data_IF_788972359284
#
_entry.id   IF_788972359284
#
_cell.length_a   1.000
_cell.length_b   1.000
_cell.length_c   1.000
_cell.angle_alpha   90.00
_cell.angle_beta   90.00
_cell.angle_gamma   90.00
#
_symmetry.space_group_name_H-M   'P 1'
#
loop_
_entity.id
_entity.type
_entity.pdbx_description
1 polymer ?
#
# COMPACT_ATOMS: atom_id res chain seq x y z
N UNK A 1 -60.30 -21.33 17.89
CA UNK A 1 -61.58 -22.44 17.58
C UNK A 1 -61.59 -22.15 15.85
N UNK A 2 -62.65 -23.52 15.54
CA UNK A 2 -63.23 -23.82 14.27
C UNK A 2 -61.83 -24.20 13.11
N UNK A 3 -61.73 -25.74 13.59
CA UNK A 3 -61.65 -26.58 12.16
C UNK A 3 -62.67 -26.79 10.95
N UNK A 4 -63.21 -26.48 9.92
CA UNK A 4 -63.63 -27.55 8.91
C UNK A 4 -62.75 -28.25 7.82
N UNK A 5 -62.42 -29.40 7.83
CA UNK A 5 -62.42 -30.35 7.11
C UNK A 5 -64.05 -30.32 5.98
N UNK A 6 -63.80 -30.70 4.65
CA UNK A 6 -64.83 -31.05 3.69
C UNK A 6 -64.27 -32.54 2.65
N UNK A 7 -65.15 -33.55 2.63
CA UNK A 7 -64.52 -34.79 2.18
C UNK A 7 -64.54 -34.73 0.84
N UNK A 8 -63.74 -35.60 -0.25
CA UNK A 8 -64.26 -35.96 -1.15
C UNK A 8 -66.14 -36.81 -1.76
N UNK A 9 -66.16 -36.56 -3.52
CA UNK A 9 -66.52 -37.16 -4.31
C UNK A 9 -67.77 -37.75 -4.16
N UNK A 10 -68.29 -38.27 -5.54
CA UNK A 10 -67.85 -38.53 -6.53
C UNK A 10 -68.73 -38.36 -8.11
N UNK A 11 -68.01 -38.84 -8.94
CA UNK A 11 -68.84 -39.59 -10.50
C UNK A 11 -68.83 -38.47 -11.73
N UNK A 12 -68.18 -38.59 -12.32
CA UNK A 12 -69.14 -39.23 -13.87
C UNK A 12 -67.67 -38.74 -15.32
N UNK A 13 -67.63 -39.92 -16.33
CA UNK A 13 -66.83 -40.17 -17.04
C UNK A 13 -66.89 -38.91 -18.12
N UNK A 14 -65.49 -38.67 -19.04
CA UNK A 14 -65.47 -39.01 -20.25
C UNK A 14 -64.25 -38.13 -20.91
N UNK A 15 -63.38 -38.58 -21.35
CA UNK A 15 -62.61 -38.29 -22.36
C UNK A 15 -61.35 -37.49 -22.16
N UNK A 16 -60.00 -38.93 -22.13
CA UNK A 16 -58.59 -38.26 -22.32
C UNK A 16 -58.51 -37.62 -23.93
N UNK A 17 -58.25 -36.47 -23.67
CA UNK A 17 -57.37 -35.92 -24.95
C UNK A 17 -56.09 -35.41 -24.77
N UNK A 18 -55.55 -36.07 -24.72
CA UNK A 18 -53.35 -35.66 -25.11
C UNK A 18 -53.20 -34.29 -26.00
N UNK A 19 -53.34 -33.41 -25.38
CA UNK A 19 -53.07 -31.98 -26.13
C UNK A 19 -51.39 -32.02 -25.24
N UNK A 20 -50.29 -32.36 -26.57
CA UNK A 20 -49.00 -31.98 -26.19
C UNK A 20 -49.17 -30.08 -26.04
N UNK A 21 -49.13 -29.50 -24.87
CA UNK A 21 -48.54 -28.59 -24.93
C UNK A 21 -47.22 -28.02 -25.21
N UNK A 22 -46.70 -27.76 -26.29
CA UNK A 22 -45.11 -27.27 -26.55
C UNK A 22 -44.99 -26.32 -25.94
N UNK A 23 -43.78 -25.89 -25.10
CA UNK A 23 -43.43 -24.97 -24.72
C UNK A 23 -42.66 -23.72 -25.93
N UNK A 24 -42.86 -22.51 -26.05
CA UNK A 24 -42.18 -21.53 -27.06
C UNK A 24 -40.73 -21.77 -26.84
N UNK A 25 -39.79 -21.15 -27.62
CA UNK A 25 -38.84 -21.56 -28.01
C UNK A 25 -38.16 -20.14 -27.15
N UNK A 26 -37.19 -20.82 -26.13
CA UNK A 26 -36.55 -19.10 -25.64
C UNK A 26 -36.13 -18.71 -26.48
N UNK A 27 -35.32 -17.89 -26.96
CA UNK A 27 -34.84 -16.70 -27.73
C UNK A 27 -33.67 -16.88 -26.79
N UNK A 28 -32.76 -17.75 -26.92
CA UNK A 28 -31.05 -17.18 -26.56
C UNK A 28 -30.84 -15.82 -26.83
N UNK A 29 -30.77 -14.73 -26.15
CA UNK A 29 -29.97 -13.59 -26.53
C UNK A 29 -28.96 -14.19 -26.48
N UNK A 30 -27.93 -13.82 -27.57
CA UNK A 30 -26.43 -14.22 -27.75
C UNK A 30 -25.62 -12.91 -26.69
N UNK A 31 -24.86 -13.26 -25.66
CA UNK A 31 -24.16 -12.58 -25.56
C UNK A 31 -22.85 -11.43 -25.92
N UNK A 32 -23.19 -10.35 -25.79
CA UNK A 32 -22.42 -9.36 -26.95
C UNK A 32 -21.20 -9.98 -26.71
N UNK A 33 -20.47 -10.19 -27.96
CA UNK A 33 -19.16 -10.57 -28.48
C UNK A 33 -18.69 -9.22 -28.00
N UNK A 34 -17.69 -9.77 -27.06
CA UNK A 34 -16.38 -8.82 -26.98
C UNK A 34 -15.90 -8.43 -27.67
N UNK A 35 -15.38 -7.07 -28.40
CA UNK A 35 -14.41 -6.56 -29.61
C UNK A 35 -13.30 -7.42 -29.26
N UNK A 36 -12.31 -8.10 -29.88
CA UNK A 36 -11.21 -8.14 -29.89
C UNK A 36 -10.00 -7.49 -28.82
N UNK A 37 -9.71 -8.24 -27.58
CA UNK A 37 -8.73 -6.98 -27.28
C UNK A 37 -7.73 -6.48 -28.56
N UNK A 38 -7.49 -5.06 -27.80
CA UNK A 38 -6.46 -4.14 -29.32
C UNK A 38 -5.16 -4.71 -28.51
N UNK A 39 -4.33 -4.60 -29.34
CA UNK A 39 -2.26 -4.80 -28.96
C UNK A 39 -2.26 -4.02 -27.51
N UNK A 40 -1.87 -4.98 -26.79
CA UNK A 40 -0.89 -4.07 -25.88
C UNK A 40 -0.03 -3.42 -26.16
N UNK A 41 -0.38 -1.97 -25.13
CA UNK A 41 0.68 -0.63 -25.12
C UNK A 41 1.16 -0.56 -24.00
N UNK A 42 2.20 0.27 -24.15
CA UNK A 42 3.24 1.11 -22.93
C UNK A 42 2.46 1.93 -21.88
N UNK A 43 2.42 0.96 -21.26
CA UNK A 43 1.53 2.38 -19.91
C UNK A 43 2.98 2.41 -18.46
N UNK A 44 3.02 3.46 -18.07
CA UNK A 44 4.48 4.01 -17.46
C UNK A 44 3.52 4.02 -15.98
N UNK A 45 4.01 3.55 -15.45
CA UNK A 45 3.64 3.64 -13.31
C UNK A 45 4.37 3.92 -12.82
N UNK A 46 4.18 4.46 -11.30
CA UNK A 46 4.78 4.68 -10.45
C UNK A 46 4.39 4.25 -9.37
N UNK A 47 5.37 3.76 -7.75
CA UNK A 47 5.22 4.04 -6.81
C UNK A 47 5.61 4.98 -5.76
N UNK A 48 4.74 5.66 -4.94
CA UNK A 48 5.31 7.03 -4.47
C UNK A 48 5.08 7.68 -2.98
N UNK A 49 6.08 7.16 -1.88
CA UNK A 49 6.04 7.50 -0.80
C UNK A 49 5.74 8.96 -0.24
N UNK A 50 5.17 10.18 -0.04
CA UNK A 50 4.81 11.35 0.13
C UNK A 50 4.96 11.67 1.74
N UNK A 51 5.77 11.17 2.33
CA UNK A 51 6.06 11.32 3.85
C UNK A 51 5.38 12.37 4.62
N UNK A 52 4.17 11.58 4.78
CA UNK A 52 3.35 12.52 5.39
C UNK A 52 2.12 13.08 5.10
N UNK A 53 2.04 12.93 3.64
CA UNK A 53 1.84 14.54 3.01
C UNK A 53 0.14 14.70 3.17
N UNK A 54 -0.45 16.04 3.99
CA UNK A 54 -1.77 15.97 3.89
C UNK A 54 -1.93 17.51 3.40
N UNK A 55 -3.48 17.66 3.62
CA UNK A 55 -3.73 19.10 2.84
C UNK A 55 -3.42 20.31 3.97
N UNK A 56 -3.27 21.54 3.76
CA UNK A 56 -3.03 22.83 4.54
C UNK A 56 -3.54 22.62 5.78
N UNK A 57 -5.15 22.28 5.92
CA UNK A 57 -5.86 22.20 7.35
C UNK A 57 -5.18 21.13 8.04
N UNK A 58 -4.84 19.98 7.68
CA UNK A 58 -4.04 18.72 8.00
C UNK A 58 -3.07 19.05 8.91
N UNK A 59 -2.09 20.36 7.75
CA UNK A 59 -0.85 20.53 9.08
C UNK A 59 -1.28 21.95 10.04
N UNK A 60 -2.27 22.44 9.95
CA UNK A 60 -2.65 23.44 10.49
C UNK A 60 -2.87 22.73 12.33
N UNK A 61 -3.66 21.56 12.02
CA UNK A 61 -4.05 20.75 12.83
C UNK A 61 -2.94 20.04 13.73
N UNK A 62 -1.89 19.76 13.31
CA UNK A 62 -0.68 18.90 13.83
C UNK A 62 -0.13 20.10 13.97
N UNK A 63 -0.05 20.95 13.90
CA UNK A 63 0.71 22.33 14.49
C UNK A 63 0.12 22.56 16.11
N UNK A 64 -1.22 22.89 15.62
CA UNK A 64 -2.43 23.12 16.94
C UNK A 64 -1.92 22.25 17.85
N UNK A 65 -1.90 20.74 17.94
CA UNK A 65 -1.68 19.84 18.14
C UNK A 65 -0.22 19.64 18.70
N UNK A 66 0.51 19.59 18.17
CA UNK A 66 2.19 19.65 18.41
C UNK A 66 2.64 20.66 19.34
N UNK A 67 1.74 21.56 19.38
CA UNK A 67 2.18 23.25 19.68
C UNK A 67 1.55 23.22 21.27
N UNK A 68 0.56 22.81 21.53
CA UNK A 68 0.28 22.22 22.86
C UNK A 68 0.81 21.75 24.20
N UNK A 69 1.25 23.06 25.26
CA UNK A 69 2.11 23.43 26.18
C UNK A 69 2.50 21.84 26.62
N UNK A 70 1.40 20.59 26.67
CA UNK A 70 1.37 19.20 27.34
C UNK A 70 2.04 18.56 26.30
N UNK A 71 2.11 18.28 25.32
CA UNK A 71 2.41 18.47 24.24
C UNK A 71 4.34 18.34 23.70
N UNK A 72 4.33 20.20 23.27
CA UNK A 72 5.80 20.51 23.22
C UNK A 72 6.47 19.85 22.47
N UNK A 73 5.79 19.44 21.03
CA UNK A 73 6.66 18.20 19.77
C UNK A 73 7.33 17.30 20.42
N UNK A 74 6.55 16.64 22.04
CA UNK A 74 7.74 15.72 21.91
C UNK A 74 6.97 14.32 21.12
N UNK A 75 8.04 13.25 21.59
CA UNK A 75 8.28 11.84 20.40
C UNK A 75 7.51 11.13 21.39
N UNK A 76 6.43 10.36 20.56
CA UNK A 76 5.33 9.42 21.04
C UNK A 76 6.14 7.92 20.98
N UNK A 77 7.06 8.18 20.55
CA UNK A 77 7.68 6.56 20.37
C UNK A 77 8.64 6.64 21.20
N UNK A 78 9.30 5.65 22.01
CA UNK A 78 10.56 5.31 22.54
C UNK A 78 11.57 5.22 21.46
N UNK A 79 12.56 5.80 22.47
CA UNK A 79 14.06 5.67 21.52
C UNK A 79 14.50 4.41 22.09
N UNK A 80 15.60 3.78 21.16
CA UNK A 80 16.14 2.44 21.57
C UNK A 80 17.68 3.24 21.80
N UNK A 81 18.79 2.61 22.37
CA UNK A 81 20.19 3.05 22.16
C UNK A 81 20.66 1.92 21.29
N UNK A 82 21.92 2.66 20.43
CA UNK A 82 22.77 2.18 20.02
C UNK A 82 23.12 0.60 20.25
N UNK A 83 23.26 -0.65 19.84
CA UNK A 83 23.21 -1.55 20.34
C UNK A 83 21.88 -2.53 21.10
N UNK A 84 21.37 -1.45 21.43
CA UNK A 84 20.24 -2.18 22.40
C UNK A 84 18.72 -2.83 21.30
N UNK A 85 17.49 -3.41 21.91
CA UNK A 85 16.78 -4.15 21.13
C UNK A 85 15.33 -3.84 22.23
N UNK A 86 15.44 -2.64 23.16
CA UNK A 86 14.25 -2.37 23.64
C UNK A 86 14.32 -0.62 24.19
N UNK A 87 13.60 -0.10 24.46
CA UNK A 87 13.69 1.02 25.49
C UNK A 87 13.91 1.07 26.53
N UNK A 88 14.37 1.82 27.32
CA UNK A 88 14.49 1.76 29.03
C UNK A 88 13.48 1.79 29.62
N UNK A 89 13.10 1.50 30.81
CA UNK A 89 11.78 1.77 31.41
C UNK A 89 11.13 3.40 31.45
N UNK A 90 12.16 4.51 31.85
CA UNK A 90 12.01 5.62 31.89
C UNK A 90 12.06 6.79 30.18
N UNK A 91 12.31 5.91 29.37
CA UNK A 91 12.27 6.50 27.70
C UNK A 91 10.46 6.13 27.28
N UNK A 92 10.35 4.48 28.17
CA UNK A 92 9.02 4.37 27.67
C UNK A 92 7.85 4.75 28.51
N UNK A 93 8.23 5.01 29.77
CA UNK A 93 7.24 6.12 30.61
C UNK A 93 7.30 7.48 29.62
N UNK A 94 8.00 8.12 29.32
CA UNK A 94 8.41 9.45 28.58
C UNK A 94 7.28 9.78 26.97
N UNK A 95 7.58 8.63 26.71
CA UNK A 95 6.99 8.22 24.91
C UNK A 95 5.36 8.02 26.06
N UNK A 96 4.86 6.85 26.81
CA UNK A 96 3.11 6.90 26.78
C UNK A 96 3.08 8.41 27.44
N UNK A 97 4.04 8.92 28.53
CA UNK A 97 3.01 10.39 28.49
C UNK A 97 2.73 11.31 27.56
N UNK A 98 4.22 11.41 26.98
CA UNK A 98 3.38 12.08 25.56
C UNK A 98 2.50 11.82 24.65
N UNK A 99 2.25 10.17 24.28
CA UNK A 99 1.28 9.71 23.82
C UNK A 99 -0.07 10.30 24.26
N UNK A 100 -0.27 10.16 25.95
CA UNK A 100 -1.27 10.78 26.47
C UNK A 100 -1.88 12.15 26.40
N UNK A 101 -0.37 12.88 26.32
CA UNK A 101 -0.68 14.82 26.47
C UNK A 101 -1.48 14.79 24.44
N UNK A 102 -0.63 14.03 24.17
CA UNK A 102 -1.67 14.02 22.23
C UNK A 102 -2.35 13.73 22.03
N UNK A 103 -2.87 12.38 22.61
CA UNK A 103 -4.62 11.69 22.78
C UNK A 103 -5.72 13.51 23.19
N UNK A 104 -5.29 13.90 24.67
CA UNK A 104 -5.94 14.75 25.13
C UNK A 104 -6.02 15.93 24.45
N UNK A 105 -4.69 16.57 23.38
CA UNK A 105 -4.42 17.93 22.61
C UNK A 105 -5.38 17.40 22.13
N UNK A 106 -5.54 16.18 21.01
CA UNK A 106 -5.99 15.68 19.47
C UNK A 106 -7.89 15.84 20.02
N UNK A 107 -8.28 15.79 20.99
CA UNK A 107 -9.68 15.37 21.55
C UNK A 107 -9.99 14.41 21.61
N UNK A 108 -9.06 13.49 21.82
CA UNK A 108 -9.36 11.93 22.22
C UNK A 108 -8.81 11.01 21.40
N UNK A 109 -8.99 9.51 21.72
CA UNK A 109 -7.75 8.45 20.40
C UNK A 109 -8.12 8.79 19.04
N UNK A 110 -9.49 9.00 18.95
CA UNK A 110 -9.57 8.61 17.26
C UNK A 110 -9.38 9.61 16.42
N UNK A 111 -9.54 11.03 17.53
CA UNK A 111 -8.67 12.35 16.55
C UNK A 111 -6.93 12.08 16.50
N UNK A 112 -6.31 11.80 17.62
CA UNK A 112 -5.35 12.04 17.88
C UNK A 112 -4.20 10.88 16.60
N UNK A 113 -5.28 10.35 16.34
CA UNK A 113 -4.95 8.95 14.95
C UNK A 113 -4.59 9.85 13.65
N UNK A 114 -5.33 10.93 13.63
CA UNK A 114 -5.49 11.85 12.64
C UNK A 114 -4.77 12.71 11.99
N UNK A 115 -3.72 12.80 13.23
CA UNK A 115 -2.91 13.71 13.32
C UNK A 115 -0.91 13.25 13.46
N UNK A 116 -0.68 13.46 11.96
CA UNK A 116 0.95 12.96 11.92
C UNK A 116 1.74 13.16 13.41
N UNK A 117 2.50 12.67 13.46
CA UNK A 117 3.50 12.66 14.21
C UNK A 117 4.29 13.79 14.64
N UNK A 118 4.47 14.09 15.83
CA UNK A 118 5.38 15.40 15.93
C UNK A 118 6.50 15.78 15.38
N UNK A 119 7.66 14.58 14.73
CA UNK A 119 8.34 14.41 14.29
C UNK A 119 8.34 13.69 12.67
N UNK A 120 7.22 14.34 12.40
CA UNK A 120 7.02 13.92 10.74
C UNK A 120 7.40 14.67 10.00
N UNK A 121 7.74 16.03 10.35
CA UNK A 121 8.20 17.05 9.28
C UNK A 121 9.75 17.30 10.13
N UNK A 122 10.94 16.98 9.28
CA UNK A 122 11.74 17.34 10.02
C UNK A 122 12.73 18.13 9.07
N UNK A 123 13.88 18.88 9.18
CA UNK A 123 14.41 19.70 8.61
C UNK A 123 15.39 19.11 7.95
N UNK A 124 15.23 19.34 6.51
CA UNK A 124 16.00 18.53 5.42
C UNK A 124 17.69 19.43 5.24
N UNK A 125 18.09 20.60 6.07
CA UNK A 125 19.12 20.96 5.64
C UNK A 125 20.36 20.08 6.25
N UNK A 126 21.79 19.67 5.15
CA UNK A 126 22.25 18.77 5.49
C UNK A 126 23.32 19.59 6.85
N UNK A 127 23.05 18.98 7.85
CA UNK A 127 23.95 19.31 9.02
C UNK A 127 25.65 18.95 8.81
N UNK A 128 26.48 20.41 8.24
CA UNK A 128 27.95 20.33 8.42
C UNK A 128 28.66 19.45 10.03
N UNK A 129 29.70 18.62 10.04
CA UNK A 129 30.08 18.58 11.43
C UNK A 129 30.50 19.67 12.20
N UNK A 130 29.55 19.43 13.39
CA UNK A 130 29.94 21.07 14.55
C UNK A 130 29.00 21.84 13.99
N UNK A 131 28.45 21.90 13.47
CA UNK A 131 27.30 23.30 12.90
C UNK A 131 26.06 22.87 14.28
N UNK A 132 25.28 24.05 14.57
CA UNK A 132 23.94 24.09 15.66
C UNK A 132 23.43 23.00 15.04
N UNK A 133 22.19 22.32 15.79
CA UNK A 133 21.25 21.83 15.41
C UNK A 133 20.13 23.17 14.72
N UNK A 134 19.68 22.88 13.67
CA UNK A 134 18.78 23.78 12.73
C UNK A 134 17.26 23.79 13.53
N UNK A 135 17.04 25.16 13.71
CA UNK A 135 15.98 26.07 14.78
C UNK A 135 14.78 25.15 14.28
N UNK A 136 14.29 24.64 15.37
CA UNK A 136 12.68 23.98 14.78
C UNK A 136 11.71 24.90 14.31
N UNK A 137 11.54 25.92 14.74
CA UNK A 137 10.69 26.98 13.77
C UNK A 137 10.51 27.23 12.34
N UNK A 138 11.91 26.82 11.78
CA UNK A 138 11.89 26.77 10.58
C UNK A 138 10.76 26.11 9.84
N UNK A 139 10.39 24.76 10.04
CA UNK A 139 9.43 23.39 9.83
C UNK A 139 8.26 23.79 10.42
N UNK A 140 8.35 24.48 11.69
CA UNK A 140 6.91 24.70 12.36
C UNK A 140 5.68 25.66 12.29
N UNK A 141 5.83 25.77 10.68
CA UNK A 141 5.43 27.08 10.26
C UNK A 141 4.59 26.52 8.62
N UNK A 142 3.46 27.00 8.57
CA UNK A 142 2.54 27.01 7.05
C UNK A 142 3.02 26.83 5.98
N UNK A 143 4.12 27.69 5.75
CA UNK A 143 5.31 28.08 4.79
C UNK A 143 6.29 27.26 4.30
N UNK A 144 6.65 26.88 5.40
CA UNK A 144 7.21 25.75 5.16
C UNK A 144 7.14 23.92 4.52
N UNK A 145 5.69 24.13 4.62
CA UNK A 145 5.43 23.00 4.90
C UNK A 145 4.20 22.76 3.30
N UNK A 146 3.53 24.53 2.84
CA UNK A 146 3.40 24.82 1.41
C UNK A 146 4.51 24.67 0.67
N UNK A 147 6.28 24.27 1.25
CA UNK A 147 7.17 24.33 0.47
C UNK A 147 6.96 22.92 0.15
N UNK A 148 7.18 22.21 1.29
CA UNK A 148 7.01 20.36 1.19
C UNK A 148 5.76 20.38 -0.46
N UNK A 149 4.41 20.68 -0.03
CA UNK A 149 3.59 20.78 -1.23
C UNK A 149 3.87 21.21 -2.42
N UNK A 150 4.76 22.09 -2.33
CA UNK A 150 5.31 22.75 -4.06
C UNK A 150 6.41 21.39 -4.55
N UNK A 151 7.10 21.02 -3.82
CA UNK A 151 8.18 20.39 -3.93
C UNK A 151 7.27 18.62 -4.72
N UNK A 152 6.47 18.42 -3.90
CA UNK A 152 5.50 17.31 -4.19
C UNK A 152 4.77 17.36 -5.60
N UNK A 153 4.36 18.67 -5.77
CA UNK A 153 3.61 18.63 -6.94
C UNK A 153 4.67 18.71 -8.25
N UNK A 154 5.85 19.73 -8.04
CA UNK A 154 6.84 19.53 -8.86
C UNK A 154 7.46 18.39 -9.73
N UNK A 155 7.70 17.19 -8.21
CA UNK A 155 8.09 15.74 -8.51
C UNK A 155 6.90 15.06 -9.12
N UNK A 156 5.61 15.35 -8.53
CA UNK A 156 4.41 14.78 -9.83
C UNK A 156 4.59 15.54 -11.41
N UNK A 157 4.63 16.70 -11.46
CA UNK A 157 4.80 17.07 -12.80
C UNK A 157 6.19 16.30 -13.40
N UNK A 158 7.12 16.05 -12.66
CA UNK A 158 7.77 15.47 -13.28
C UNK A 158 7.62 13.76 -14.11
N UNK A 159 7.05 13.45 -13.10
CA UNK A 159 6.20 12.02 -13.07
C UNK A 159 5.33 11.99 -14.32
N UNK A 160 4.99 12.91 -14.28
CA UNK A 160 3.72 13.01 -15.63
C UNK A 160 3.94 13.49 -17.04
N UNK A 161 5.32 14.34 -17.10
CA UNK A 161 5.79 15.01 -18.50
C UNK A 161 7.24 14.19 -18.54
N UNK A 162 7.76 13.76 -18.03
CA UNK A 162 9.12 13.67 -17.90
C UNK A 162 9.50 11.46 -18.26
N UNK A 163 8.24 11.15 -17.69
CA UNK A 163 8.33 10.11 -17.05
C UNK A 163 7.26 9.15 -18.10
N UNK A 164 6.37 10.19 -18.47
CA UNK A 164 4.98 9.79 -18.98
C UNK A 164 3.85 9.06 -18.28
N UNK A 165 4.34 9.13 -17.11
CA UNK A 165 3.62 8.06 -16.23
C UNK A 165 2.20 8.58 -15.94
N UNK A 166 0.84 7.34 -16.68
CA UNK A 166 -0.62 7.44 -16.12
C UNK A 166 -1.09 6.87 -15.18
N UNK A 167 -0.04 5.88 -14.09
CA UNK A 167 -0.89 5.46 -13.21
C UNK A 167 -0.08 5.69 -11.75
N UNK A 168 -0.27 6.60 -10.85
CA UNK A 168 0.55 7.04 -9.59
C UNK A 168 0.36 6.11 -8.44
N UNK A 169 0.70 4.73 -7.73
CA UNK A 169 0.31 4.30 -6.35
C UNK A 169 0.89 5.34 -5.09
N UNK A 170 0.27 6.18 -4.65
CA UNK A 170 0.73 6.88 -3.43
C UNK A 170 0.82 6.31 -1.85
N UNK A 171 1.63 6.31 -1.10
CA UNK A 171 1.75 6.02 0.53
C UNK A 171 2.02 7.50 0.92
N UNK A 172 1.88 6.83 2.56
CA UNK A 172 1.72 8.32 3.44
C UNK A 172 0.42 9.49 2.98
N UNK A 173 -0.46 8.90 2.55
CA UNK A 173 -1.10 10.23 2.08
C UNK A 173 -2.08 10.33 3.31
N UNK A 174 -2.69 11.72 3.65
CA UNK A 174 -3.66 11.72 4.26
C UNK A 174 -4.94 11.26 3.63
N UNK A 175 -5.34 11.74 2.38
CA UNK A 175 -6.85 11.67 1.78
C UNK A 175 -6.66 11.59 0.06
N UNK A 176 -7.78 11.81 -0.38
CA UNK A 176 -7.49 11.43 -2.21
C UNK A 176 -7.84 13.40 -2.41
N UNK A 177 -7.89 14.42 -1.51
CA UNK A 177 -7.85 15.50 -1.70
C UNK A 177 -6.29 16.09 -1.37
N UNK A 178 -5.66 15.33 -0.61
CA UNK A 178 -3.96 15.62 -0.85
C UNK A 178 -3.38 15.17 -1.95
N UNK A 179 -3.83 14.10 -2.47
CA UNK A 179 -3.37 13.56 -3.63
C UNK A 179 -3.94 14.24 -5.08
N UNK A 180 -5.34 15.10 -5.20
CA UNK A 180 -5.53 16.07 -6.35
C UNK A 180 -4.55 17.78 -5.92
N UNK A 181 -4.22 17.94 -4.74
CA UNK A 181 -3.71 19.19 -4.43
C UNK A 181 -2.23 19.03 -5.11
N UNK A 182 -1.66 17.55 -5.03
CA UNK A 182 -0.45 17.64 -5.37
C UNK A 182 0.02 17.06 -7.04
N UNK A 183 -1.35 16.86 -7.64
CA UNK A 183 -1.58 16.27 -9.20
C UNK A 183 -1.49 18.04 -9.49
N UNK A 184 -2.13 18.97 -9.02
CA UNK A 184 -2.33 20.42 -9.94
C UNK A 184 -2.57 20.80 -10.94
N UNK A 185 -2.00 21.49 -11.36
CA UNK A 185 -2.35 21.04 -13.05
C UNK A 185 -3.02 19.65 -13.93
N UNK A 186 -2.66 18.88 -13.72
CA UNK A 186 -2.86 17.44 -13.96
C UNK A 186 -4.17 16.68 -12.92
N UNK A 187 -4.78 17.05 -12.48
CA UNK A 187 -6.08 17.31 -11.57
C UNK A 187 -7.35 16.89 -12.26
N UNK A 188 -7.28 17.43 -13.30
CA UNK A 188 -8.36 17.07 -14.44
C UNK A 188 -8.24 16.04 -15.15
N UNK A 189 -7.00 15.75 -15.68
CA UNK A 189 -6.55 14.73 -16.04
C UNK A 189 -6.85 13.58 -15.72
N UNK A 190 -6.47 13.25 -14.56
CA UNK A 190 -6.63 11.60 -13.23
C UNK A 190 -7.84 12.01 -12.32
N UNK A 191 -8.03 10.49 -12.54
CA UNK A 191 -8.76 10.02 -11.45
C UNK A 191 -8.17 9.91 -10.18
N UNK A 192 -9.09 9.99 -8.78
CA UNK A 192 -8.42 9.74 -7.51
C UNK A 192 -9.06 8.78 -6.58
N UNK A 193 -8.29 7.82 -6.16
CA UNK A 193 -8.94 7.51 -5.16
C UNK A 193 -8.15 7.12 -3.96
N UNK A 194 -8.63 7.50 -2.71
CA UNK A 194 -7.60 6.88 -1.26
C UNK A 194 -8.76 5.94 -0.76
N UNK A 195 -7.93 4.80 -0.10
CA UNK A 195 -8.51 3.80 1.03
C UNK A 195 -9.10 4.43 2.28
N UNK A 196 -10.37 4.25 2.77
CA UNK A 196 -10.86 4.93 4.19
C UNK A 196 -10.02 3.91 4.63
N UNK A 197 -9.18 4.59 6.23
CA UNK A 197 -8.28 4.53 7.11
C UNK A 197 -8.83 5.37 8.33
N UNK A 198 -8.12 4.55 9.57
CA UNK A 198 -8.75 5.62 11.11
C UNK A 198 -7.85 6.43 11.76
N UNK A 199 -6.27 6.40 10.55
CA UNK A 199 -5.30 6.79 11.15
C UNK A 199 -4.96 7.87 10.16
N UNK A 200 -4.33 9.00 9.74
CA UNK A 200 -3.75 9.57 9.55
C UNK A 200 -3.20 9.28 7.76
N UNK A 201 -2.10 8.07 8.24
CA UNK A 201 -1.52 8.25 6.77
C UNK A 201 -2.35 6.27 5.99
N UNK A 202 -2.50 6.89 4.70
CA UNK A 202 -3.44 5.68 4.04
C UNK A 202 -2.31 5.66 2.96
N UNK A 203 -3.30 5.04 1.58
CA UNK A 203 -2.93 4.54 0.26
C UNK A 203 -3.89 5.18 -0.74
N UNK A 204 -2.83 5.74 -1.71
CA UNK A 204 -4.51 6.08 -2.45
C UNK A 204 -3.94 5.88 -4.49
N UNK A 205 -4.28 6.23 -5.34
CA UNK A 205 -4.09 6.31 -6.31
C UNK A 205 -4.58 7.48 -7.43
N UNK A 206 -3.80 7.96 -8.28
CA UNK A 206 -4.19 8.19 -9.51
C UNK A 206 -3.75 7.78 -10.70
N UNK A 207 -4.92 7.95 -11.80
CA UNK A 207 -4.68 7.24 -12.79
C UNK A 207 -4.90 8.29 -13.84
N UNK A 208 -4.48 8.52 -14.80
CA UNK A 208 -5.03 9.05 -16.29
C UNK A 208 -6.75 8.47 -16.92
N UNK A 209 -7.31 9.44 -16.38
CA UNK A 209 -9.13 9.36 -17.67
C UNK A 209 -9.17 8.37 -18.59
N UNK A 210 -7.96 8.80 -19.66
CA UNK A 210 -7.94 8.06 -20.96
C UNK A 210 -7.70 6.46 -21.13
N UNK A 211 -7.01 6.14 -20.08
CA UNK A 211 -6.03 4.94 -20.31
C UNK A 211 -7.12 3.67 -19.74
N UNK A 212 -8.38 3.57 -19.65
CA UNK A 212 -9.21 2.85 -19.37
C UNK A 212 -10.48 2.68 -20.40
N UNK A 213 -10.54 1.89 -20.85
CA UNK A 213 -12.08 1.71 -21.99
C UNK A 213 -13.20 1.88 -20.96
N UNK A 214 -13.27 1.47 -19.37
CA UNK A 214 -14.40 1.52 -18.57
C UNK A 214 -13.84 2.89 -17.30
N UNK A 215 -14.70 3.48 -16.71
CA UNK A 215 -14.32 3.70 -15.16
C UNK A 215 -14.22 2.62 -14.16
N UNK A 216 -13.07 3.44 -13.95
CA UNK A 216 -11.57 2.03 -12.91
C UNK A 216 -12.38 2.18 -11.67
N UNK A 217 -12.30 0.79 -11.04
CA UNK A 217 -12.83 0.50 -10.16
C UNK A 217 -11.90 0.07 -8.69
N UNK A 218 -11.72 0.76 -7.67
CA UNK A 218 -10.98 1.31 -6.34
C UNK A 218 -11.81 0.06 -5.21
N UNK A 219 -11.22 -0.40 -5.10
CA UNK A 219 -11.59 -1.56 -4.09
C UNK A 219 -10.17 -1.56 -2.57
N UNK A 220 -10.94 -0.70 -1.23
CA UNK A 220 -10.15 -1.07 -0.25
C UNK A 220 -10.09 -2.41 0.44
N UNK A 221 -9.01 -3.21 0.08
CA UNK A 221 -8.64 -4.37 1.13
C UNK A 221 -8.16 -4.13 2.47
N UNK A 222 -8.90 -4.16 3.29
CA UNK A 222 -9.43 -3.49 4.84
C UNK A 222 -8.67 -4.96 5.51
N UNK A 223 -8.36 -6.14 4.83
CA UNK A 223 -7.59 -7.11 6.14
C UNK A 223 -6.30 -6.82 5.65
N UNK A 224 -5.57 -6.00 4.90
CA UNK A 224 -4.29 -5.70 5.64
C UNK A 224 -4.07 -4.78 6.25
N UNK A 225 -5.34 -4.08 7.21
CA UNK A 225 -5.59 -2.90 7.99
C UNK A 225 -5.40 -4.25 9.40
N UNK A 226 -4.69 -4.45 9.32
CA UNK A 226 -3.91 -5.58 10.80
C UNK A 226 -3.45 -4.59 12.22
N UNK A 227 -3.75 -4.98 13.31
CA UNK A 227 -3.96 -4.41 14.44
C UNK A 227 -2.29 -4.07 14.74
N UNK A 228 -2.12 -2.94 15.77
CA UNK A 228 -0.61 -2.43 16.39
C UNK A 228 -0.78 -2.06 17.31
N UNK A 229 -0.19 -1.80 18.00
CA UNK A 229 0.34 -3.46 18.50
C UNK A 229 -0.61 -4.54 18.36
N UNK A 230 0.08 -5.56 18.30
CA UNK A 230 -0.72 -6.54 17.60
C UNK A 230 -1.12 -7.82 18.64
N UNK A 231 -0.74 -7.23 20.34
CA UNK A 231 -1.31 -7.99 21.61
C UNK A 231 -2.18 -7.30 22.59
N UNK A 232 -2.45 -5.98 21.67
CA UNK A 232 -3.30 -5.41 23.01
C UNK A 232 -5.21 -4.91 22.64
N UNK A 233 -5.59 -5.91 23.26
CA UNK A 233 -6.89 -5.66 22.65
C UNK A 233 -7.62 -4.15 22.94
N UNK A 234 -6.92 -3.29 22.95
CA UNK A 234 -7.36 -1.47 23.41
C UNK A 234 -6.75 -0.90 22.05
N UNK A 235 -5.75 -1.72 21.68
CA UNK A 235 -5.56 -0.85 20.50
C UNK A 235 -6.05 -0.66 19.44
N UNK A 236 -6.44 0.84 19.19
CA UNK A 236 -7.52 1.23 18.23
C UNK A 236 -6.64 1.58 16.79
N UNK A 237 -5.30 1.70 16.86
CA UNK A 237 -4.51 1.57 16.06
C UNK A 237 -4.45 0.56 15.11
N UNK A 238 -4.25 0.75 13.88
CA UNK A 238 -4.16 -0.57 12.80
C UNK A 238 -2.94 0.38 11.46
N UNK A 239 -2.29 0.00 10.88
CA UNK A 239 -1.46 -0.52 9.52
C UNK A 239 -2.29 0.01 8.75
N UNK A 240 -1.66 0.03 7.65
CA UNK A 240 -2.83 1.04 6.64
C UNK A 240 -3.39 -0.17 5.52
N UNK A 241 -4.19 -0.26 5.34
CA UNK A 241 -5.73 -1.33 3.99
C UNK A 241 -4.19 -1.84 2.99
N UNK A 242 -4.67 -2.42 2.09
CA UNK A 242 -4.44 -2.14 0.77
C UNK A 242 -5.44 -1.36 -0.09
N UNK A 243 -4.97 -0.75 -1.67
CA UNK A 243 -5.81 -0.71 -1.83
C UNK A 243 -5.80 -1.33 -3.87
N UNK A 244 -6.60 -1.88 -4.64
CA UNK A 244 -6.66 -2.50 -5.53
C UNK A 244 -7.69 -1.25 -6.68
N UNK A 245 -6.82 -1.63 -7.39
CA UNK A 245 -7.59 -0.62 -8.52
C UNK A 245 -7.87 -1.25 -10.19
N UNK A 246 -8.66 -1.49 -10.60
CA UNK A 246 -9.10 -2.56 -11.27
C UNK A 246 -9.52 -1.50 -12.68
N UNK A 247 -8.22 -1.50 -14.15
CA UNK A 247 -8.98 -0.51 -15.04
C UNK A 247 -9.31 -1.70 -16.41
N UNK A 248 -9.29 -0.95 -17.22
CA UNK A 248 -9.88 -2.03 -18.88
C UNK A 248 -8.62 -1.43 -19.89
N UNK A 249 -7.63 -2.05 -19.71
CA UNK A 249 -6.12 -1.71 -20.58
C UNK A 249 -6.38 -2.70 -21.90
N UNK A 250 -6.48 -1.43 -23.37
CA UNK A 250 -6.19 -2.17 -24.68
C UNK A 250 -7.56 -3.52 -24.63
N UNK A 251 -8.42 -2.89 -24.09
CA UNK A 251 -9.97 -3.67 -24.00
C UNK A 251 -9.31 -5.08 -23.17
N UNK A 252 -8.54 -5.17 -21.94
CA UNK A 252 -8.19 -6.54 -21.25
C UNK A 252 -8.44 -6.06 -19.71
N UNK A 253 -8.88 -6.26 -18.38
CA UNK A 253 -8.57 -6.30 -17.16
C UNK A 253 -7.28 -6.02 -17.00
N UNK A 254 -6.79 -5.38 -15.88
CA UNK A 254 -5.44 -5.14 -15.48
C UNK A 254 -5.71 -4.94 -13.79
N UNK A 255 -5.52 -5.45 -12.71
CA UNK A 255 -5.37 -5.13 -11.04
C UNK A 255 -4.63 -4.61 -11.05
N UNK A 256 -3.99 -3.44 -10.29
CA UNK A 256 -3.06 -2.97 -9.22
C UNK A 256 -3.36 -3.16 -7.96
N UNK A 257 -2.39 -3.89 -7.09
CA UNK A 257 -2.54 -3.61 -5.63
C UNK A 257 -1.52 -2.58 -5.09
N UNK A 258 -1.94 -1.16 -4.32
CA UNK A 258 -1.15 -0.41 -3.75
C UNK A 258 -1.09 -1.04 -2.43
N UNK A 259 0.18 -1.38 -1.72
CA UNK A 259 0.71 -1.48 -0.75
C UNK A 259 1.24 -0.15 0.30
N UNK A 260 1.75 -0.41 1.57
CA UNK A 260 1.79 0.06 2.38
C UNK A 260 1.93 -0.44 3.93
N UNK A 261 3.04 -1.65 3.71
CA UNK A 261 3.33 -2.57 4.98
C UNK A 261 4.01 -1.87 6.04
N UNK A 262 3.75 -2.71 6.77
CA UNK A 262 4.72 -2.40 8.34
C UNK A 262 5.85 -2.05 8.59
N UNK A 263 6.29 -0.71 8.92
CA UNK A 263 7.97 -0.41 8.91
C UNK A 263 8.43 -1.25 10.27
N UNK A 264 9.96 -1.02 10.49
CA UNK A 264 10.99 -1.59 11.20
C UNK A 264 10.65 -3.01 11.20
N UNK A 265 10.83 -3.53 10.51
CA UNK A 265 11.22 -5.17 10.32
C UNK A 265 11.90 -5.13 8.77
N UNK A 266 12.71 -4.30 8.40
CA UNK A 266 12.85 -4.43 6.80
C UNK A 266 13.77 -4.84 6.39
N UNK A 267 14.85 -5.94 6.92
CA UNK A 267 15.86 -6.72 5.65
C UNK A 267 16.03 -8.05 6.60
N UNK A 268 16.12 -9.02 5.88
CA UNK A 268 16.64 -10.15 6.73
C UNK A 268 17.79 -10.51 6.90
N UNK A 269 18.47 -9.53 6.43
CA UNK A 269 20.32 -9.57 6.41
C UNK A 269 20.46 -8.22 6.83
N UNK A 270 21.47 -8.37 6.97
CA UNK A 270 22.52 -7.31 7.81
C UNK A 270 23.60 -6.44 6.76
N UNK A 271 23.15 -6.61 5.77
CA UNK A 271 23.70 -5.88 4.28
C UNK A 271 23.51 -4.08 4.40
N UNK A 272 22.73 -3.58 5.56
CA UNK A 272 22.45 -2.11 4.93
C UNK A 272 22.51 -1.96 6.88
N UNK A 273 23.26 -1.04 7.52
CA UNK A 273 23.65 -0.94 8.84
C UNK A 273 22.68 -0.30 9.57
N UNK A 274 21.43 0.38 8.64
CA UNK A 274 20.81 0.86 9.02
C UNK A 274 19.60 0.13 9.83
N UNK A 275 19.62 -1.30 9.24
CA UNK A 275 18.30 -1.82 9.41
C UNK A 275 19.21 -3.35 10.16
N UNK A 276 18.67 -3.74 11.42
CA UNK A 276 18.97 -4.83 11.72
C UNK A 276 18.50 -6.26 11.29
N UNK A 277 19.06 -7.28 10.90
CA UNK A 277 18.53 -8.59 10.10
C UNK A 277 17.28 -8.86 11.20
N UNK A 278 16.34 -8.74 10.47
CA UNK A 278 15.09 -9.77 11.21
C UNK A 278 14.15 -10.68 10.16
N UNK A 279 14.07 -11.50 10.83
CA UNK A 279 13.08 -12.83 10.43
C UNK A 279 11.49 -12.50 10.83
N UNK A 280 10.65 -12.85 10.14
CA UNK A 280 9.42 -12.55 10.07
C UNK A 280 8.86 -13.57 11.32
N UNK A 281 9.29 -13.95 12.13
CA UNK A 281 9.23 -14.80 13.50
C UNK A 281 9.84 -14.64 14.25
N UNK A 282 10.51 -13.40 14.34
CA UNK A 282 11.66 -12.60 15.40
C UNK A 282 9.75 -12.50 16.46
N UNK A 283 10.60 -12.24 17.81
CA UNK A 283 9.31 -11.77 18.77
C UNK A 283 9.96 -9.69 18.94
N UNK A 284 9.37 -9.58 18.22
CA UNK A 284 9.65 -7.76 17.97
C UNK A 284 8.42 -7.77 17.34
N UNK A 285 7.86 -6.82 17.83
CA UNK A 285 6.27 -5.86 17.81
C UNK A 285 5.90 -5.74 15.85
N UNK A 286 6.95 -5.16 15.24
CA UNK A 286 7.12 -4.60 14.43
C UNK A 286 6.65 -5.92 13.57
N UNK A 287 7.92 -6.76 13.61
CA UNK A 287 7.91 -8.07 12.85
C UNK A 287 6.68 -8.93 12.80
N UNK A 288 6.21 -8.69 13.79
CA UNK A 288 5.00 -9.86 14.14
C UNK A 288 3.70 -8.98 14.06
N UNK A 289 3.72 -7.75 13.56
CA UNK A 289 2.74 -6.99 12.32
C UNK A 289 2.78 -7.47 11.49
N UNK A 290 4.18 -7.27 10.43
CA UNK A 290 4.51 -7.22 9.28
C UNK A 290 3.86 -8.61 8.74
N UNK A 291 4.66 -10.13 10.02
CA UNK A 291 3.68 -11.42 9.62
C UNK A 291 2.49 -11.49 9.56
N UNK A 292 1.48 -11.01 10.62
CA UNK A 292 0.08 -10.85 10.24
C UNK A 292 -0.58 -10.27 9.05
N UNK A 293 0.53 -9.40 8.35
CA UNK A 293 0.05 -9.21 6.59
C UNK A 293 0.16 -9.79 5.70
N UNK A 294 1.05 -11.12 5.96
CA UNK A 294 1.36 -12.18 4.87
C UNK A 294 0.49 -12.94 4.50
N UNK A 295 -0.66 -13.69 5.26
CA UNK A 295 -1.45 -14.93 4.83
C UNK A 295 -2.60 -13.88 3.94
N UNK A 296 -2.78 -12.33 4.69
CA UNK A 296 -3.44 -11.44 4.02
C UNK A 296 -3.49 -11.16 2.42
N UNK A 297 -2.12 -11.09 2.19
CA UNK A 297 -1.40 -10.49 0.82
C UNK A 297 -1.62 -11.56 0.04
N UNK A 298 -0.90 -12.38 0.50
CA UNK A 298 -0.87 -13.93 -0.33
C UNK A 298 -2.54 -14.53 -0.53
N UNK A 299 -3.40 -14.28 0.20
CA UNK A 299 -4.92 -14.56 -0.20
C UNK A 299 -5.48 -13.61 -1.28
N UNK A 300 -5.07 -12.65 -1.48
CA UNK A 300 -4.99 -11.57 -2.15
C UNK A 300 -4.71 -11.97 -3.39
N UNK A 301 -3.28 -12.02 -3.26
CA UNK A 301 -2.73 -12.87 -4.55
C UNK A 301 -3.04 -14.11 -5.69
N UNK A 302 -3.29 -14.92 -4.43
CA UNK A 302 -4.14 -16.04 -4.87
C UNK A 302 -5.41 -15.88 -5.77
N UNK A 303 -6.28 -14.90 -5.19
CA UNK A 303 -7.58 -14.69 -5.16
C UNK A 303 -7.92 -13.94 -6.72
N UNK A 304 -6.55 -12.67 -6.91
CA UNK A 304 -6.69 -11.59 -8.10
C UNK A 304 -6.11 -12.62 -9.31
N UNK A 305 -4.80 -13.71 -8.76
CA UNK A 305 -4.53 -14.66 -10.25
C UNK A 305 -5.31 -15.68 -10.27
N UNK A 306 -6.77 -16.01 -9.82
CA UNK A 306 -7.71 -17.03 -10.21
C UNK A 306 -8.42 -15.76 -11.08
N UNK A 307 -9.16 -14.70 -11.16
CA UNK A 307 -9.14 -13.97 -12.24
C UNK A 307 -8.82 -13.21 -13.33
N UNK A 308 -7.38 -12.93 -13.07
CA UNK A 308 -6.45 -12.33 -14.67
C UNK A 308 -4.89 -12.60 -14.02
N UNK A 309 -4.42 -13.07 -14.77
CA UNK A 309 -2.38 -12.65 -14.71
C UNK A 309 -2.08 -11.71 -14.64
N UNK A 310 -3.16 -10.38 -15.28
CA UNK A 310 -2.13 -8.98 -15.49
C UNK A 310 -2.99 -8.14 -14.49
N UNK A 311 -1.92 -8.81 -13.27
CA UNK A 311 -1.89 -8.07 -11.79
C UNK A 311 -0.78 -7.36 -11.08
N UNK A 312 -0.46 -6.59 -10.94
CA UNK A 312 0.55 -5.58 -10.50
C UNK A 312 0.62 -5.35 -8.63
N UNK A 313 1.66 -5.40 -8.35
CA UNK A 313 1.73 -5.09 -6.63
C UNK A 313 2.61 -4.62 -6.61
N UNK A 314 2.55 -3.20 -5.77
CA UNK A 314 3.12 -2.28 -6.22
C UNK A 314 3.14 -0.95 -4.58
N UNK A 315 4.63 -0.55 -4.38
CA UNK A 315 4.08 0.24 -3.22
C UNK A 315 5.41 -0.08 -2.39
N UNK A 316 4.96 0.80 -0.86
CA UNK A 316 6.35 0.85 0.18
C UNK A 316 6.06 -0.67 0.87
N UNK A 317 6.93 -1.65 0.76
CA UNK A 317 6.82 -2.46 1.21
C UNK A 317 7.31 -2.79 2.65
N UNK A 318 8.12 -1.63 3.10
CA UNK A 318 8.67 -2.07 4.06
C UNK A 318 9.86 -2.78 4.52
N UNK A 319 9.85 -3.66 3.66
CA UNK A 319 10.62 -4.89 3.55
C UNK A 319 11.60 -4.98 2.31
N UNK A 320 12.80 -5.65 2.64
CA UNK A 320 13.57 -5.87 1.43
C UNK A 320 13.06 -7.16 0.50
N UNK A 321 12.22 -7.30 -0.20
CA UNK A 321 12.32 -8.75 -0.78
C UNK A 321 13.21 -8.64 -2.14
N UNK A 322 13.33 -7.60 -2.71
CA UNK A 322 15.27 -8.07 -3.25
C UNK A 322 15.75 -8.81 -3.12
N UNK A 323 16.27 -8.83 -1.52
CA UNK A 323 16.97 -9.15 -1.17
C UNK A 323 16.87 -10.79 -0.75
N UNK A 324 15.59 -11.05 -0.26
CA UNK A 324 15.54 -12.45 0.17
C UNK A 324 15.12 -13.29 -1.24
N UNK A 325 14.71 -12.37 -2.29
CA UNK A 325 14.90 -13.24 -3.78
C UNK A 325 16.07 -13.34 -3.91
N UNK A 326 17.42 -12.75 -3.55
CA UNK A 326 19.05 -13.20 -3.65
C UNK A 326 19.46 -14.32 -1.97
N UNK A 327 18.72 -14.63 -1.77
CA UNK A 327 19.41 -15.87 -0.55
C UNK A 327 19.12 -16.98 -0.82
N UNK A 328 18.43 -17.52 -2.14
CA UNK A 328 18.97 -19.05 -2.65
C UNK A 328 18.34 -20.16 -1.84
N UNK A 329 17.21 -19.02 -1.06
CA UNK A 329 16.90 -20.07 0.08
C UNK A 329 16.06 -21.57 -0.78
N UNK A 330 16.33 -22.56 0.17
CA UNK A 330 15.47 -24.26 -0.43
C UNK A 330 14.05 -23.85 0.32
N UNK A 331 13.26 -24.56 -0.30
CA UNK A 331 11.44 -24.39 0.07
C UNK A 331 11.26 -25.01 1.67
N UNK A 332 12.27 -25.67 2.40
CA UNK A 332 12.60 -25.93 3.86
C UNK A 332 12.91 -25.28 4.51
N UNK A 333 13.82 -24.33 3.93
CA UNK A 333 14.28 -23.00 4.49
C UNK A 333 13.24 -21.74 5.02
N UNK A 334 11.98 -21.51 4.63
CA UNK A 334 11.19 -20.94 4.23
C UNK A 334 10.56 -20.61 5.68
N UNK A 335 9.91 -21.32 5.95
CA UNK A 335 8.99 -21.52 6.80
C UNK A 335 9.59 -22.17 8.27
N UNK A 336 9.30 -21.42 9.60
CA UNK A 336 9.53 -22.57 10.84
C UNK A 336 9.53 -24.00 11.39
N UNK A 337 8.94 -24.33 10.65
CA UNK A 337 8.31 -25.59 11.09
C UNK A 337 8.94 -26.94 9.61
N UNK A 338 9.42 -25.95 8.67
CA UNK A 338 10.41 -26.70 7.46
C UNK A 338 9.16 -26.95 6.80
N UNK A 339 7.87 -26.55 6.26
CA UNK A 339 6.42 -27.07 5.43
C UNK A 339 6.72 -26.06 4.13
N UNK A 340 6.50 -26.90 3.11
CA UNK A 340 6.89 -26.03 1.73
C UNK A 340 5.78 -24.73 1.88
N UNK A 341 6.60 -23.27 1.52
CA UNK A 341 5.50 -22.48 1.03
C UNK A 341 4.57 -22.56 -0.03
N UNK A 342 4.61 -23.37 -1.14
CA UNK A 342 3.56 -23.79 -2.08
C UNK A 342 2.17 -24.74 -1.45
N UNK A 343 2.54 -24.81 0.16
CA UNK A 343 1.16 -25.55 0.12
C UNK A 343 0.58 -24.71 1.54
N UNK A 344 -0.90 -24.78 2.09
CA UNK A 344 -1.37 -23.74 3.44
C UNK A 344 -0.20 -23.50 4.24
N UNK A 345 -0.23 -22.07 4.41
CA UNK A 345 -0.05 -21.61 5.97
C UNK A 345 -0.64 -21.43 7.25
N UNK A 346 -0.72 -22.20 7.94
CA UNK A 346 -1.63 -22.29 9.20
C UNK A 346 -1.64 -20.70 9.68
N UNK A 347 -2.88 -20.37 9.72
CA UNK A 347 -2.59 -18.76 10.96
C UNK A 347 -3.23 -19.03 11.79
N UNK A 348 -2.28 -18.64 13.25
CA UNK A 348 -2.66 -18.85 14.62
C UNK A 348 -3.36 -18.25 15.38
N UNK A 349 -3.71 -17.86 16.34
CA UNK A 349 -4.71 -17.25 17.16
C UNK A 349 -4.58 -16.09 17.20
N UNK A 350 -3.43 -15.48 16.65
CA UNK A 350 -2.97 -14.20 16.70
C UNK A 350 -2.61 -13.86 15.50
N UNK A 351 -3.01 -14.17 14.54
CA UNK A 351 -3.37 -14.16 12.83
C UNK A 351 -1.72 -14.16 12.15
N UNK A 352 -0.89 -14.52 13.00
CA UNK A 352 0.23 -15.20 12.63
C UNK A 352 0.28 -16.25 11.29
N UNK A 353 1.31 -16.44 10.89
CA UNK A 353 1.67 -17.39 9.93
C UNK A 353 3.55 -17.79 10.29
N UNK A 354 3.42 -18.95 9.96
CA UNK A 354 5.29 -19.81 10.17
C UNK A 354 6.28 -19.07 9.46
N UNK A 355 6.29 -18.21 8.38
CA UNK A 355 6.99 -17.70 7.54
C UNK A 355 8.06 -17.51 8.52
N UNK A 356 9.57 -17.24 8.04
CA UNK A 356 10.93 -16.50 8.57
C UNK A 356 11.10 -15.21 7.48
N UNK A 357 10.21 -15.00 6.04
CA UNK A 357 10.53 -13.95 5.26
C UNK A 357 9.10 -14.13 4.24
N UNK A 358 9.52 -12.63 3.86
CA UNK A 358 8.19 -12.44 2.93
C UNK A 358 8.12 -12.73 1.65
N UNK A 359 8.81 -12.74 0.97
CA UNK A 359 9.44 -12.49 -0.40
C UNK A 359 9.08 -14.39 -1.01
N UNK A 360 10.16 -15.26 -0.33
CA UNK A 360 9.66 -16.33 -1.00
C UNK A 360 8.47 -17.81 -0.41
N UNK A 361 7.81 -16.73 0.56
CA UNK A 361 6.95 -17.04 0.91
C UNK A 361 5.56 -17.04 0.10
N UNK A 362 5.36 -15.20 -0.25
CA UNK A 362 4.42 -14.90 -1.54
C UNK A 362 4.73 -15.68 -2.96
N UNK A 363 5.70 -15.93 -3.19
CA UNK A 363 6.46 -16.10 -4.35
C UNK A 363 7.01 -17.79 -4.69
N UNK A 364 6.12 -18.70 -3.93
CA UNK A 364 6.21 -19.90 -3.64
C UNK A 364 5.60 -20.55 -5.47
N UNK A 365 5.57 -20.04 -6.40
CA UNK A 365 5.24 -20.57 -7.85
C UNK A 365 3.82 -20.70 -8.19
N UNK A 366 2.94 -20.03 -7.02
CA UNK A 366 1.80 -20.27 -7.59
C UNK A 366 0.68 -19.45 -6.88
N UNK A 367 0.31 -18.32 -7.30
CA UNK A 367 1.32 -17.83 -9.11
C UNK A 367 2.85 -17.66 -9.00
N UNK A 368 3.03 -17.65 -10.37
CA UNK A 368 4.40 -16.60 -10.52
C UNK A 368 4.37 -15.80 -10.89
N UNK A 369 5.20 -14.83 -9.63
CA UNK A 369 5.34 -13.48 -9.68
C UNK A 369 6.67 -13.05 -9.73
N UNK A 370 6.77 -12.09 -10.41
CA UNK A 370 8.20 -11.10 -10.89
C UNK A 370 8.42 -10.31 -10.77
N UNK A 371 9.60 -9.61 -9.65
CA UNK A 371 9.65 -8.05 -9.43
C UNK A 371 10.46 -7.42 -10.08
N UNK A 372 9.83 -6.54 -10.85
CA UNK A 372 10.76 -5.43 -11.54
C UNK A 372 11.90 -4.97 -10.86
N UNK A 373 13.30 -5.73 -11.58
CA UNK A 373 14.39 -5.24 -10.68
C UNK A 373 15.00 -3.94 -10.78
N UNK A 374 15.57 -3.02 -9.61
CA UNK A 374 16.11 -2.01 -9.32
C UNK A 374 17.26 -1.90 -10.73
N UNK A 375 17.19 -0.95 -11.60
CA UNK A 375 18.21 -0.94 -12.86
C UNK A 375 19.05 0.50 -13.00
N UNK A 376 18.00 1.56 -12.38
CA UNK A 376 18.58 2.83 -11.89
C UNK A 376 18.38 3.37 -10.78
N UNK A 377 19.24 3.90 -10.25
CA UNK A 377 18.90 5.33 -9.44
C UNK A 377 19.54 6.61 -9.60
N UNK A 378 18.26 7.54 -9.99
CA UNK A 378 18.95 8.73 -10.93
C UNK A 378 19.41 9.48 -9.39
N UNK A 379 20.49 10.65 -10.11
CA UNK A 379 21.45 11.40 -9.31
C UNK A 379 19.83 12.49 -8.28
N UNK A 380 20.84 12.81 -7.46
CA UNK A 380 19.67 13.75 -6.60
C UNK A 380 18.75 12.23 -5.69
N UNK A 381 18.35 11.39 -6.18
CA UNK A 381 18.09 10.00 -4.83
C UNK A 381 18.73 10.40 -3.50
N UNK A 382 17.66 10.05 -2.57
CA UNK A 382 18.34 10.02 -1.19
C UNK A 382 17.38 9.73 0.00
N UNK A 383 17.42 9.27 0.97
CA UNK A 383 16.55 8.66 1.53
C UNK A 383 16.68 7.64 1.65
N UNK A 384 15.48 6.59 1.90
CA UNK A 384 15.17 5.39 1.61
C UNK A 384 15.43 4.23 0.71
N UNK A 385 16.24 2.85 0.76
CA UNK A 385 16.66 2.29 -0.79
C UNK A 385 16.14 1.01 -0.11
N UNK A 386 15.58 0.22 -0.64
CA UNK A 386 15.20 -0.96 -1.18
C UNK A 386 13.40 -1.39 -0.28
N UNK A 387 12.95 -0.29 0.00
CA UNK A 387 11.57 -0.44 0.61
C UNK A 387 10.69 -0.42 -0.80
N UNK A 388 10.12 0.22 -1.75
CA UNK A 388 9.60 0.32 -3.16
C UNK A 388 10.04 -1.12 -3.51
N UNK A 389 8.96 -1.55 -3.87
CA UNK A 389 8.80 -2.73 -5.19
C UNK A 389 7.98 -2.26 -6.56
N UNK A 390 7.82 -3.08 -7.58
CA UNK A 390 6.69 -3.19 -8.42
C UNK A 390 6.83 -4.88 -8.49
N UNK A 391 5.58 -5.81 -8.23
CA UNK A 391 5.94 -7.07 -8.61
C UNK A 391 4.76 -7.03 -9.54
N UNK A 392 4.74 -7.83 -10.69
CA UNK A 392 3.84 -8.31 -11.42
C UNK A 392 3.82 -9.78 -11.88
N UNK A 393 2.18 -9.58 -11.86
CA UNK A 393 1.88 -11.32 -12.70
C UNK A 393 2.42 -12.30 -13.66
N UNK A 394 2.22 -12.94 -14.05
CA UNK A 394 2.67 -13.27 -14.94
C UNK A 394 2.59 -13.50 -16.08
N UNK A 395 0.65 -12.84 -16.69
CA UNK A 395 0.68 -12.13 -18.04
C UNK A 395 0.93 -10.77 -18.12
N UNK A 396 1.43 -9.99 -17.01
CA UNK A 396 1.98 -8.64 -17.33
C UNK A 396 3.53 -8.98 -17.90
N UNK A 397 4.15 -9.80 -17.24
CA UNK A 397 5.69 -10.37 -17.27
C UNK A 397 5.68 -11.03 -18.80
N UNK A 398 4.72 -11.86 -19.50
CA UNK A 398 4.51 -12.05 -20.33
C UNK A 398 4.86 -11.37 -21.59
N UNK A 399 3.76 -10.42 -21.58
CA UNK A 399 3.37 -9.20 -22.56
C UNK A 399 4.69 -8.56 -22.44
N UNK A 400 5.49 -8.20 -21.55
CA UNK A 400 7.02 -7.03 -21.08
C UNK A 400 8.58 -8.26 -22.19
N UNK A 401 8.29 -9.36 -22.02
CA UNK A 401 9.15 -10.26 -22.40
C UNK A 401 9.14 -10.40 -24.15
N UNK A 402 7.66 -10.67 -24.61
CA UNK A 402 7.21 -10.48 -25.91
C UNK A 402 7.84 -9.38 -26.95
N UNK A 403 7.51 -8.22 -25.93
CA UNK A 403 7.98 -6.59 -26.17
C UNK A 403 8.83 -6.10 -26.39
N UNK A 404 9.97 -6.52 -25.13
CA UNK A 404 10.88 -5.43 -25.03
C UNK A 404 11.38 -6.28 -23.61
N UNK A 405 12.41 -7.60 -23.90
CA UNK A 405 13.00 -8.10 -22.61
C UNK A 405 13.93 -7.13 -22.04
N UNK A 406 14.49 -6.13 -22.48
CA UNK A 406 15.70 -5.47 -22.08
C UNK A 406 14.90 -4.19 -21.02
N UNK A 407 13.81 -4.45 -20.97
CA UNK A 407 12.74 -3.45 -20.32
C UNK A 407 12.58 -3.81 -19.28
N UNK A 408 12.49 -4.94 -18.82
CA UNK A 408 11.92 -5.28 -17.94
C UNK A 408 12.71 -5.20 -16.50
N UNK A 409 12.46 -3.70 -16.09
CA UNK A 409 13.16 -3.18 -14.87
C UNK A 409 12.25 -1.60 -14.44
N UNK A 410 12.54 -1.92 -13.26
CA UNK A 410 12.59 -0.06 -12.39
C UNK A 410 13.23 0.82 -12.41
N UNK A 411 13.44 1.85 -12.58
CA UNK A 411 14.25 3.05 -11.86
C UNK A 411 13.42 3.83 -11.14
N UNK A 412 14.61 4.43 -9.63
CA UNK A 412 14.02 5.71 -9.09
C UNK A 412 14.68 7.19 -9.77
N UNK A 413 13.61 8.27 -9.67
CA UNK A 413 13.85 8.72 -10.01
C UNK A 413 13.73 10.15 -8.74
N UNK A 414 14.65 11.34 -8.88
CA UNK A 414 14.73 12.26 -7.88
C UNK A 414 13.60 12.42 -7.37
N UNK A 415 13.03 12.72 -5.68
CA UNK A 415 12.58 14.10 -5.16
C UNK A 415 13.04 15.44 -5.76
N UNK A 416 11.75 16.38 -5.92
CA UNK A 416 12.09 17.68 -6.11
C UNK A 416 12.02 18.60 -4.84
N UNK A 417 12.59 19.47 -4.47
CA UNK A 417 12.57 20.75 -3.89
C UNK A 417 13.06 22.00 -3.83
N UNK A 418 12.57 22.79 -3.43
CA UNK A 418 13.41 24.51 -3.53
C UNK A 418 14.65 24.53 -3.13
N UNK A 419 15.61 24.81 -3.21
CA UNK A 419 16.56 24.66 -2.86
C UNK A 419 16.56 25.66 -1.31
N UNK A 420 16.96 25.38 0.03
CA UNK A 420 17.07 25.46 1.66
C UNK A 420 15.46 25.15 2.21
N UNK A 421 15.04 24.70 1.04
CA UNK A 421 13.48 23.81 1.65
C UNK A 421 13.33 23.42 3.33
N UNK A 422 12.61 23.63 4.11
CA UNK A 422 12.79 23.45 5.60
C UNK A 422 12.51 22.01 5.84
N UNK A 423 11.47 21.59 5.04
CA UNK A 423 11.06 19.97 5.05
C UNK A 423 11.14 19.25 3.66
N UNK A 424 12.01 18.26 3.97
CA UNK A 424 11.81 17.35 3.19
C UNK A 424 10.78 17.01 1.52
N UNK A 425 10.46 17.14 0.92
CA UNK A 425 9.39 16.68 -0.10
C UNK A 425 9.03 15.43 0.48
N UNK A 426 9.80 14.57 0.13
CA UNK A 426 9.89 13.33 0.61
C UNK A 426 11.25 12.47 0.67
N UNK A 427 11.37 11.56 1.50
CA UNK A 427 11.90 10.43 1.77
C UNK A 427 12.02 9.11 1.36
N UNK A 428 11.64 9.52 0.26
CA UNK A 428 11.69 8.03 -0.98
C UNK A 428 11.69 8.82 -2.10
N UNK A 429 12.16 8.21 -3.31
CA UNK A 429 12.35 8.71 -4.85
C UNK A 429 11.39 7.77 -4.92
N UNK A 430 10.33 8.49 -6.02
CA UNK A 430 9.49 7.24 -6.77
C UNK A 430 9.98 6.07 -7.31
N UNK A 431 9.54 4.98 -7.62
CA UNK A 431 9.88 3.98 -8.10
C UNK A 431 8.96 3.84 -9.36
N UNK A 432 9.29 4.07 -10.79
CA UNK A 432 8.44 3.96 -12.16
C UNK A 432 9.18 2.66 -12.87
N UNK A 433 8.42 2.06 -13.84
CA UNK A 433 8.40 1.26 -14.92
C UNK A 433 7.28 1.77 -15.84
N UNK A 434 7.77 0.85 -16.83
CA UNK A 434 7.18 0.70 -18.21
C UNK A 434 6.65 -0.96 -18.32
N UNK A 435 5.62 -0.76 -17.88
CA UNK A 435 4.72 -2.00 -18.51
C UNK A 435 4.18 -1.71 -19.76
N UNK A 436 3.83 -3.44 -20.10
CA UNK A 436 2.95 -3.95 -21.38
C UNK A 436 1.86 -4.01 -21.11
N UNK A 437 0.66 -3.75 -20.59
CA UNK A 437 -0.84 -4.03 -20.72
C UNK A 437 -1.47 -4.14 -22.13
#
# INVERSE_FOLDING_TARGET
>A
MQRLFCLLAPTAAAAVLLAACGSPPVVQQAAPVSAPAAAPQPVAIAAFNMAWAGTVADFQQHLAVCSAPTVNWCDTRARWQPGTTQATPEESARAAACQQATIAAAGGPQASMRVAPCSAYRNSAPRAPGAPAPDPAAVRNVAAYQAKLDGLRETVEALVQREGVRVIAFQEVSSAEAVRAVLGRYNERFEVCAAPHNAFQTVAFAWDKTLSSTPGVCTPHQPLAVLDPPNDPEAFRRVRPGLALRLTVSGAPVVFMNVHLKAACASATNSNPRFPARLLTDRVEACEVLNRQVPVLESWIEAVAAQTTRFVLLGDFNRRIDEEATMGLAANQVRADGSNPAGPNPVDTQGRVGTRYLWPELNDGSPALFQLPLQATEAGCSGFTGLDHIVVGAGVHTLMQQSAPADIASRKVPVLGRPGQPIESSDHCPKVARLRL
#
